data_IF_421514527506
#
_entry.id   IF_421514527506
#
_cell.length_a   1.000
_cell.length_b   1.000
_cell.length_c   1.000
_cell.angle_alpha   90.00
_cell.angle_beta   90.00
_cell.angle_gamma   90.00
#
_symmetry.space_group_name_H-M   'P 1'
#
loop_
_entity.id
_entity.type
_entity.pdbx_description
1 polymer ?
#
# COMPACT_ATOMS: atom_id res chain seq x y z
N UNK A 1 -2.26 18.67 25.28
CA UNK A 1 -1.47 19.32 24.46
C UNK A 1 -0.58 18.79 23.91
N UNK A 2 0.03 19.09 22.60
CA UNK A 2 1.42 18.01 22.30
C UNK A 2 2.57 18.50 23.17
N UNK A 3 3.50 17.49 23.19
CA UNK A 3 4.99 17.57 23.87
C UNK A 3 6.08 18.55 22.99
N UNK A 4 5.50 19.02 22.13
CA UNK A 4 6.30 19.22 20.89
C UNK A 4 5.78 20.88 21.66
N UNK A 5 4.41 21.37 21.60
CA UNK A 5 3.92 22.86 21.93
C UNK A 5 4.73 22.72 23.40
N UNK A 6 5.05 21.87 24.31
CA UNK A 6 5.82 22.37 25.25
C UNK A 6 7.32 22.41 25.51
N UNK A 7 8.16 22.91 24.23
CA UNK A 7 9.25 22.88 23.90
C UNK A 7 9.77 21.29 24.30
N UNK A 8 9.30 20.21 24.97
CA UNK A 8 9.95 18.91 25.05
C UNK A 8 9.98 17.78 23.88
N UNK A 9 11.49 18.99 23.02
CA UNK A 9 11.26 17.84 21.29
C UNK A 9 12.13 16.30 21.73
N UNK A 10 12.54 16.20 22.72
CA UNK A 10 13.52 14.66 22.69
C UNK A 10 12.64 13.45 23.40
N UNK A 11 11.82 13.95 24.45
CA UNK A 11 10.28 13.27 24.87
C UNK A 11 9.47 13.17 24.05
N UNK A 12 8.90 14.12 22.83
CA UNK A 12 8.66 13.58 21.30
C UNK A 12 8.82 12.83 20.87
N UNK A 13 10.15 13.12 20.31
CA UNK A 13 10.90 11.63 19.79
C UNK A 13 10.90 10.43 19.98
N UNK A 14 11.19 10.36 21.18
CA UNK A 14 11.20 9.11 21.66
C UNK A 14 9.70 8.50 21.73
N UNK A 15 8.84 9.16 22.38
CA UNK A 15 7.53 9.09 22.21
C UNK A 15 6.88 8.48 20.00
N UNK A 16 7.42 9.04 19.52
CA UNK A 16 7.08 8.45 18.34
C UNK A 16 7.84 7.42 17.50
N UNK A 17 9.48 6.88 18.17
CA UNK A 17 10.22 6.22 18.33
C UNK A 17 9.11 4.59 18.64
N UNK A 18 8.93 5.32 19.80
CA UNK A 18 7.87 4.13 20.36
C UNK A 18 6.59 3.25 19.78
N UNK A 19 5.77 4.35 19.07
CA UNK A 19 4.67 4.58 18.46
C UNK A 19 4.65 3.67 16.94
N UNK A 20 6.58 4.31 16.79
CA UNK A 20 6.79 3.07 15.55
C UNK A 20 6.78 1.67 15.40
N UNK A 21 7.90 1.63 16.76
CA UNK A 21 8.06 -0.21 17.06
C UNK A 21 6.87 -0.43 17.87
N UNK A 22 5.40 -0.01 18.12
CA UNK A 22 4.86 -0.91 18.22
C UNK A 22 3.38 -0.61 17.06
N UNK A 23 3.84 -0.35 16.15
CA UNK A 23 3.20 -0.71 14.76
C UNK A 23 1.62 0.86 14.91
N UNK A 24 1.96 1.43 15.50
CA UNK A 24 1.03 2.73 15.88
C UNK A 24 1.57 3.89 15.19
N UNK A 25 1.97 3.78 13.95
CA UNK A 25 2.53 4.91 13.69
C UNK A 25 1.35 5.83 12.35
N UNK A 26 0.84 6.94 13.30
CA UNK A 26 -0.22 7.74 12.01
C UNK A 26 0.76 8.48 10.72
N UNK A 27 -0.07 8.52 9.60
CA UNK A 27 0.90 9.72 8.88
C UNK A 27 1.59 10.93 8.99
N UNK A 28 1.06 11.60 9.99
CA UNK A 28 1.77 12.68 11.15
C UNK A 28 2.81 12.47 11.67
N UNK A 29 3.21 11.31 12.70
CA UNK A 29 4.24 10.65 13.21
C UNK A 29 5.27 9.73 12.18
N UNK A 30 4.62 9.80 11.00
CA UNK A 30 5.41 9.12 9.89
C UNK A 30 6.03 10.20 9.09
N UNK A 31 5.86 11.60 8.90
CA UNK A 31 6.22 12.38 8.24
C UNK A 31 7.26 13.23 9.53
N UNK A 32 6.65 13.47 10.69
CA UNK A 32 7.60 14.12 11.81
C UNK A 32 8.66 12.95 12.18
N UNK A 33 8.77 11.57 11.95
CA UNK A 33 10.22 10.98 12.10
C UNK A 33 10.94 11.12 11.06
N UNK A 34 10.52 11.43 9.92
CA UNK A 34 11.23 11.22 8.40
C UNK A 34 11.68 12.70 8.47
N UNK A 35 11.71 13.97 8.86
CA UNK A 35 12.23 15.05 8.66
C UNK A 35 13.22 15.07 10.01
N UNK A 36 13.00 14.17 11.34
CA UNK A 36 13.89 14.34 12.04
C UNK A 36 15.15 13.10 11.73
N UNK A 37 14.76 12.22 10.86
CA UNK A 37 15.80 10.99 10.25
C UNK A 37 16.44 12.17 9.65
N UNK A 38 16.20 13.05 8.51
CA UNK A 38 17.11 13.95 7.94
C UNK A 38 18.17 14.85 8.67
N UNK A 39 17.47 14.87 9.89
CA UNK A 39 19.12 15.49 11.19
C UNK A 39 19.94 14.43 11.75
N UNK A 40 19.54 13.23 11.57
CA UNK A 40 20.54 12.48 12.29
C UNK A 40 21.96 12.34 11.80
N UNK A 41 23.22 12.32 12.77
CA UNK A 41 24.29 12.52 12.30
C UNK A 41 24.57 10.44 12.12
N UNK A 42 24.43 10.10 12.30
CA UNK A 42 25.00 8.48 12.26
C UNK A 42 23.45 7.80 12.10
N UNK A 43 23.36 7.15 11.26
CA UNK A 43 21.87 6.67 10.52
C UNK A 43 22.16 6.02 9.52
N UNK A 44 20.80 4.83 9.58
CA UNK A 44 21.03 3.72 8.28
C UNK A 44 20.79 4.11 6.93
N UNK A 45 21.39 4.01 5.85
CA UNK A 45 21.08 4.70 4.46
C UNK A 45 20.13 5.67 4.34
N UNK A 46 18.74 4.60 4.62
CA UNK A 46 17.19 5.07 3.91
C UNK A 46 16.83 5.37 5.34
N UNK A 47 15.54 6.18 5.24
CA UNK A 47 14.99 6.43 5.99
C UNK A 47 13.45 5.07 6.45
N UNK A 48 13.63 4.16 5.30
CA UNK A 48 12.93 2.85 5.47
C UNK A 48 13.82 1.87 6.70
N UNK A 49 14.78 2.11 6.01
CA UNK A 49 15.89 0.90 6.45
C UNK A 49 15.56 1.30 8.48
N UNK A 50 15.94 2.67 8.53
CA UNK A 50 15.56 3.39 9.87
C UNK A 50 14.71 3.01 10.49
N UNK A 51 13.22 3.31 10.18
CA UNK A 51 11.90 3.18 10.18
C UNK A 51 11.78 1.19 10.89
N UNK A 52 11.89 0.42 9.73
CA UNK A 52 11.94 -0.91 10.03
C UNK A 52 13.06 -1.25 11.33
N UNK A 53 14.31 -0.96 11.52
CA UNK A 53 15.26 -1.18 12.57
C UNK A 53 14.42 -0.31 13.83
N UNK A 54 13.63 0.02 13.92
CA UNK A 54 12.85 0.42 15.00
C UNK A 54 12.07 -0.76 16.06
N UNK A 55 11.43 -1.27 15.16
CA UNK A 55 10.74 -2.70 15.55
C UNK A 55 11.91 -3.60 16.06
N UNK A 56 11.04 -4.38 16.81
CA UNK A 56 11.90 -5.99 17.49
C UNK A 56 11.86 -6.82 16.36
N UNK A 57 12.71 -7.10 16.06
CA UNK A 57 13.09 -8.12 15.14
C UNK A 57 12.16 -9.70 14.98
N UNK A 58 12.06 -10.00 16.40
CA UNK A 58 11.45 -11.18 16.10
C UNK A 58 9.60 -10.75 16.30
N UNK A 59 9.32 -9.65 16.51
CA UNK A 59 8.16 -9.51 16.06
C UNK A 59 7.94 -9.23 14.67
N UNK A 60 8.75 -8.82 13.69
CA UNK A 60 8.59 -8.63 12.42
C UNK A 60 8.59 -10.07 11.95
N UNK A 61 9.77 -11.18 12.45
CA UNK A 61 9.74 -12.56 11.80
C UNK A 61 8.12 -13.15 12.41
N UNK A 62 7.95 -12.84 13.30
CA UNK A 62 6.35 -13.38 13.59
C UNK A 62 5.29 -13.07 12.69
N UNK A 63 5.43 -11.90 12.51
CA UNK A 63 4.93 -11.42 11.20
C UNK A 63 4.59 -11.71 10.32
N UNK A 64 6.26 -11.94 9.56
CA UNK A 64 6.20 -12.49 8.12
C UNK A 64 5.97 -14.13 7.79
N UNK A 65 6.13 -15.09 8.69
CA UNK A 65 5.72 -15.97 8.94
C UNK A 65 4.65 -16.36 8.79
N UNK A 66 3.50 -15.35 9.85
CA UNK A 66 2.51 -15.82 9.15
C UNK A 66 2.14 -15.28 7.90
N UNK A 67 2.37 -14.43 7.52
CA UNK A 67 2.07 -13.99 5.92
C UNK A 67 2.58 -14.81 4.72
N UNK A 68 3.88 -15.32 5.28
CA UNK A 68 3.91 -16.07 4.20
C UNK A 68 3.22 -17.39 3.88
N UNK A 69 3.07 -17.74 5.21
CA UNK A 69 1.67 -19.32 5.18
C UNK A 69 0.45 -18.53 4.42
N UNK A 70 0.06 -17.47 4.19
CA UNK A 70 -0.81 -16.79 3.84
C UNK A 70 -0.94 -16.34 2.33
N UNK A 71 0.54 -16.70 1.83
CA UNK A 71 0.91 -16.15 0.40
C UNK A 71 -0.20 -17.62 -0.87
N UNK A 72 -0.24 -16.93 -1.86
CA UNK A 72 -1.26 -17.73 -2.78
C UNK A 72 -0.35 -17.56 -4.58
N UNK A 73 -1.12 -18.72 -5.07
CA UNK A 73 -0.32 -18.68 -6.58
C UNK A 73 -1.83 -18.75 -7.56
N UNK A 74 -2.28 -17.87 -7.41
CA UNK A 74 -3.74 -18.05 -8.39
C UNK A 74 -3.70 -17.31 -9.12
N UNK A 75 -3.49 -17.99 -10.98
CA UNK A 75 -3.38 -17.35 -12.19
C UNK A 75 -4.88 -16.21 -12.57
N UNK A 76 -4.11 -14.83 -12.54
CA UNK A 76 -5.32 -13.97 -12.92
C UNK A 76 -5.34 -14.01 -14.42
N UNK A 77 -6.73 -13.46 -14.65
CA UNK A 77 -7.01 -13.33 -16.24
C UNK A 77 -6.84 -11.89 -16.32
N UNK A 78 -5.94 -11.86 -17.84
CA UNK A 78 -5.46 -10.46 -18.34
C UNK A 78 -6.31 -9.13 -18.60
N UNK A 79 -5.95 -8.00 -18.02
CA UNK A 79 -6.93 -6.79 -17.81
C UNK A 79 -6.24 -5.89 -18.93
N UNK A 80 -7.18 -4.79 -19.21
CA UNK A 80 -7.02 -3.22 -19.37
C UNK A 80 -7.73 -2.59 -18.49
N UNK A 81 -7.41 -1.14 -18.23
CA UNK A 81 -8.03 -0.16 -17.25
C UNK A 81 -7.46 1.13 -17.36
N UNK A 82 -8.11 1.97 -17.40
CA UNK A 82 -8.19 3.43 -18.12
C UNK A 82 -7.30 4.01 -16.86
N UNK A 83 -6.70 4.76 -17.16
CA UNK A 83 -5.81 6.24 -15.99
C UNK A 83 -6.55 6.97 -15.91
N UNK A 84 -6.53 7.46 -14.44
CA UNK A 84 -7.07 8.37 -14.32
C UNK A 84 -6.20 9.94 -15.17
N UNK A 85 -4.73 9.50 -14.81
CA UNK A 85 -3.94 10.37 -15.85
C UNK A 85 -4.20 10.51 -17.47
N UNK A 86 -4.70 9.52 -17.78
CA UNK A 86 -4.86 9.19 -19.08
C UNK A 86 -4.05 7.92 -19.90
N UNK A 87 -4.63 7.56 -21.05
CA UNK A 87 -4.16 6.36 -21.58
C UNK A 87 -4.66 5.07 -20.49
N UNK A 88 -4.42 3.79 -20.66
CA UNK A 88 -4.43 2.73 -20.06
C UNK A 88 -3.14 1.54 -19.21
N UNK A 89 -3.35 1.46 -18.16
CA UNK A 89 -2.72 0.10 -17.83
C UNK A 89 -3.11 -1.15 -18.28
N UNK A 90 -2.13 -1.81 -18.67
CA UNK A 90 -2.58 -3.50 -19.59
C UNK A 90 -1.56 -4.37 -18.47
N UNK A 91 -2.00 -5.42 -17.97
CA UNK A 91 -1.50 -6.33 -16.90
C UNK A 91 -0.51 -6.85 -17.84
N UNK A 92 -0.39 -6.84 -19.29
CA UNK A 92 0.26 -8.16 -20.11
C UNK A 92 1.57 -7.08 -20.24
N UNK A 93 1.50 -5.75 -19.52
CA UNK A 93 3.03 -5.02 -19.90
C UNK A 93 3.63 -5.26 -18.52
N UNK A 94 3.60 -5.60 -17.61
CA UNK A 94 4.01 -5.77 -16.51
C UNK A 94 4.56 -6.89 -16.39
N UNK A 95 6.37 -6.17 -16.41
CA UNK A 95 7.59 -7.11 -16.41
C UNK A 95 7.99 -8.39 -15.45
N UNK A 96 8.40 -9.17 -16.08
CA UNK A 96 9.11 -9.98 -14.83
C UNK A 96 9.46 -9.94 -13.78
N UNK A 97 9.12 -10.26 -12.67
CA UNK A 97 9.60 -9.93 -11.52
C UNK A 97 9.15 -8.28 -10.60
N UNK A 98 8.52 -8.20 -11.61
CA UNK A 98 7.43 -6.69 -11.24
C UNK A 98 6.29 -6.86 -10.01
N UNK A 99 6.30 -6.55 -9.02
CA UNK A 99 5.62 -6.42 -8.04
C UNK A 99 4.41 -5.57 -8.13
N UNK A 100 3.20 -5.60 -8.63
CA UNK A 100 1.58 -5.10 -8.72
C UNK A 100 1.67 -5.17 -7.26
N UNK A 101 1.09 -3.73 -6.82
CA UNK A 101 -0.11 -3.48 -5.76
C UNK A 101 -0.90 -3.24 -5.97
N UNK A 102 -2.41 -3.45 -6.02
CA UNK A 102 -3.47 -3.31 -6.39
C UNK A 102 -4.57 -2.91 -4.98
N UNK A 103 -5.05 -1.98 -4.79
CA UNK A 103 -6.43 -1.67 -3.94
C UNK A 103 -7.57 -1.01 -4.39
N UNK A 104 -8.22 -2.15 -4.59
CA UNK A 104 -9.86 -1.64 -5.08
C UNK A 104 -10.81 -1.19 -4.03
N UNK A 105 -11.41 0.10 -4.21
CA UNK A 105 -11.55 1.27 -3.13
C UNK A 105 -13.31 1.94 -4.09
N UNK A 106 -13.69 2.78 -3.64
CA UNK A 106 -14.95 3.97 -3.75
C UNK A 106 -14.41 4.93 -2.90
N UNK A 107 -15.71 6.25 -3.61
CA UNK A 107 -15.35 7.59 -3.31
C UNK A 107 -16.22 7.40 -2.03
N UNK A 108 -17.49 6.36 -1.95
CA UNK A 108 -18.34 6.35 -0.96
C UNK A 108 -18.27 5.41 -0.14
N UNK A 109 -16.79 5.12 0.18
CA UNK A 109 -16.49 3.32 0.83
C UNK A 109 -15.50 4.88 2.00
N UNK A 110 -16.37 4.62 3.17
CA UNK A 110 -15.57 5.59 4.09
C UNK A 110 -13.77 4.62 4.62
N UNK A 111 -14.39 2.98 4.81
CA UNK A 111 -13.12 2.55 5.24
C UNK A 111 -12.09 2.19 3.88
N UNK A 112 -12.52 2.50 3.00
CA UNK A 112 -11.24 2.42 2.07
C UNK A 112 -10.49 3.98 2.12
N UNK A 113 -11.05 4.85 2.27
CA UNK A 113 -10.47 6.23 2.35
C UNK A 113 -9.57 6.45 3.40
N UNK A 114 -10.36 5.52 4.92
CA UNK A 114 -9.25 5.67 5.65
C UNK A 114 -8.15 4.90 5.49
N UNK A 115 -7.82 3.98 4.61
CA UNK A 115 -7.33 2.93 3.99
C UNK A 115 -5.88 3.49 3.28
N UNK A 116 -5.93 5.14 2.66
CA UNK A 116 -5.22 5.17 1.94
C UNK A 116 -4.17 5.98 2.72
N UNK A 117 -3.93 6.30 3.46
CA UNK A 117 -2.91 7.29 4.47
C UNK A 117 -2.24 5.81 4.64
N UNK A 118 -2.30 4.88 5.07
CA UNK A 118 -1.46 3.51 5.36
C UNK A 118 -1.16 3.05 3.76
N UNK A 119 -1.76 3.63 2.83
CA UNK A 119 -1.27 3.25 1.28
C UNK A 119 -0.30 4.15 1.26
N UNK A 120 0.01 5.18 1.33
CA UNK A 120 0.62 6.63 1.04
C UNK A 120 1.93 6.24 1.90
N UNK A 121 1.93 5.52 2.96
CA UNK A 121 3.39 5.42 3.38
C UNK A 121 3.58 4.20 3.34
N UNK A 122 3.49 3.11 2.14
CA UNK A 122 3.94 2.02 1.40
C UNK A 122 4.41 2.30 0.34
N UNK A 123 3.54 3.46 -0.74
CA UNK A 123 3.77 4.08 -1.74
C UNK A 123 5.50 4.43 -1.60
N UNK A 124 5.45 5.61 -0.54
CA UNK A 124 6.52 6.11 -0.07
C UNK A 124 7.76 5.49 0.13
N UNK A 125 7.22 4.05 0.96
CA UNK A 125 8.44 2.97 1.07
C UNK A 125 9.17 2.62 -0.53
N UNK A 126 8.59 2.85 -1.07
CA UNK A 126 8.85 2.05 -2.82
C UNK A 126 9.07 3.15 -3.56
N UNK A 127 9.06 4.43 -3.36
CA UNK A 127 9.16 5.36 -4.39
C UNK A 127 10.09 5.38 -5.39
N UNK A 128 11.13 5.08 -4.76
CA UNK A 128 13.13 4.86 -5.53
C UNK A 128 13.01 3.17 -6.08
N UNK A 129 11.80 2.53 -5.71
CA UNK A 129 12.17 1.18 -6.20
C UNK A 129 11.26 0.61 -7.65
N UNK A 130 11.80 0.81 -9.01
CA UNK A 130 10.98 0.95 -10.03
C UNK A 130 10.77 -1.28 -10.54
N UNK A 131 10.70 -2.02 -9.26
CA UNK A 131 10.07 -3.42 -9.67
C UNK A 131 8.80 -3.28 -8.66
N UNK A 132 8.34 -1.97 -8.02
CA UNK A 132 7.22 -2.14 -7.39
C UNK A 132 6.42 -1.34 -7.40
N UNK A 133 5.25 -1.26 -8.18
CA UNK A 133 4.07 -0.39 -8.76
C UNK A 133 2.84 -0.71 -7.69
N UNK A 134 1.77 0.43 -7.73
CA UNK A 134 1.18 0.38 -6.82
C UNK A 134 -0.50 1.19 -7.72
N UNK A 135 -1.67 0.29 -7.52
CA UNK A 135 -2.59 0.66 -8.72
C UNK A 135 -4.03 1.04 -7.46
N UNK A 136 -4.28 2.37 -7.52
CA UNK A 136 -5.65 2.57 -7.28
C UNK A 136 -6.89 2.47 -7.34
N UNK A 137 -7.21 1.50 -7.58
CA UNK A 137 -8.57 1.04 -8.96
C UNK A 137 -10.30 1.30 -8.04
N UNK A 138 -10.82 2.18 -8.91
CA UNK A 138 -11.97 2.67 -8.51
C UNK A 138 -12.76 1.41 -9.02
N UNK A 139 -13.55 0.95 -8.29
CA UNK A 139 -14.44 -0.39 -8.54
C UNK A 139 -15.83 -0.13 -7.85
N UNK A 140 -17.25 -0.83 -8.43
CA UNK A 140 -18.22 -0.76 -7.91
C UNK A 140 -19.13 0.92 -7.99
N UNK A 141 -18.21 1.66 -8.95
CA UNK A 141 -18.68 3.45 -8.63
C UNK A 141 -18.30 3.57 -9.68
N UNK A 142 -19.09 4.80 -10.37
CA UNK A 142 -18.51 5.56 -11.23
C UNK A 142 -17.67 6.45 -11.18
N UNK A 143 -16.63 6.55 -11.67
CA UNK A 143 -15.86 7.75 -11.18
C UNK A 143 -16.08 9.43 -11.43
N UNK A 144 -15.82 9.79 -10.49
CA UNK A 144 -16.22 11.51 -10.26
C UNK A 144 -14.70 11.97 -10.60
N UNK A 145 -14.05 12.45 -11.10
CA UNK A 145 -12.78 12.93 -11.57
C UNK A 145 -12.53 14.08 -10.40
N UNK A 146 -13.19 15.26 -10.61
CA UNK A 146 -13.28 16.05 -9.98
C UNK A 146 -13.26 16.07 -8.71
N UNK A 147 -14.06 15.54 -7.50
CA UNK A 147 -14.13 14.59 -6.08
C UNK A 147 -12.55 13.69 -6.17
N UNK A 148 -12.15 12.59 -7.20
CA UNK A 148 -11.02 12.48 -7.10
C UNK A 148 -9.96 13.50 -6.60
N UNK A 149 -9.62 13.95 -7.90
CA UNK A 149 -8.47 15.14 -7.67
C UNK A 149 -8.43 16.17 -5.82
N UNK A 150 -10.24 16.36 -5.73
CA UNK A 150 -10.25 17.38 -4.24
C UNK A 150 -10.01 16.12 -3.03
N UNK A 151 -9.99 14.93 -3.12
CA UNK A 151 -9.62 14.33 -2.52
C UNK A 151 -8.44 13.58 -2.16
N UNK A 152 -7.12 13.74 -3.30
CA UNK A 152 -5.75 13.59 -3.31
C UNK A 152 -5.01 15.17 -3.25
N UNK A 153 -5.75 16.02 -3.42
CA UNK A 153 -5.02 17.33 -3.11
C UNK A 153 -5.12 17.65 -1.93
N UNK A 154 -6.60 17.17 -0.94
CA UNK A 154 -6.61 17.41 0.33
C UNK A 154 -5.99 16.84 1.42
N UNK A 155 -5.57 15.39 0.68
CA UNK A 155 -4.79 14.55 1.61
C UNK A 155 -3.54 14.53 1.04
N UNK A 156 -2.59 15.55 0.29
CA UNK A 156 -1.68 15.87 -0.27
C UNK A 156 -1.01 14.05 -0.67
N UNK A 157 -2.01 13.23 -1.44
CA UNK A 157 -1.57 12.07 -1.71
C UNK A 157 -0.84 12.07 -3.02
N UNK A 158 0.75 11.64 -3.01
CA UNK A 158 1.67 11.45 -4.21
C UNK A 158 2.24 9.81 -4.54
N UNK A 159 2.28 10.25 -5.70
CA UNK A 159 3.11 9.07 -6.58
C UNK A 159 1.78 7.39 -6.61
N UNK A 160 0.53 8.25 -6.11
CA UNK A 160 -0.77 6.79 -6.33
C UNK A 160 -1.38 6.80 -7.50
N UNK A 161 -1.42 6.05 -8.68
CA UNK A 161 -1.71 6.40 -9.23
C UNK A 161 -2.95 5.65 -9.67
N UNK A 162 -4.23 6.15 -9.57
CA UNK A 162 -5.60 5.64 -10.12
C UNK A 162 -6.39 5.37 -11.24
N UNK A 163 -6.85 4.45 -11.24
CA UNK A 163 -6.50 3.68 -12.17
C UNK A 163 -8.67 3.53 -11.70
N UNK A 164 -9.52 3.08 -13.34
CA UNK A 164 -10.90 2.57 -13.42
C UNK A 164 -10.96 1.40 -13.54
N UNK A 165 -11.81 0.55 -12.75
CA UNK A 165 -11.90 -0.33 -13.02
C UNK A 165 -12.92 -1.02 -14.59
N UNK A 166 -12.97 -1.95 -15.38
CA UNK A 166 -13.64 -2.22 -16.23
C UNK A 166 -15.28 -2.29 -15.91
N UNK A 167 -15.83 -1.87 -17.28
CA UNK A 167 -17.37 -2.35 -16.85
C UNK A 167 -17.74 -3.15 -17.45
N UNK A 168 -18.56 -4.48 -16.91
CA UNK A 168 -19.19 -5.12 -17.36
C UNK A 168 -20.07 -4.38 -18.81
N UNK A 169 -20.03 -5.73 -20.13
CA UNK A 169 -21.04 -4.62 -21.15
C UNK A 169 -22.35 -4.86 -20.54
N UNK A 170 -23.06 -3.67 -20.95
CA UNK A 170 -24.66 -3.40 -20.62
C UNK A 170 -24.54 -2.55 -19.19
N UNK A 171 -24.08 -2.41 -18.16
CA UNK A 171 -23.93 -2.34 -17.29
C UNK A 171 -22.87 -0.82 -16.62
N UNK A 172 -23.21 -0.01 -15.92
CA UNK A 172 -22.85 1.22 -15.31
C UNK A 172 -22.27 0.83 -14.00
N UNK A 173 -21.74 -0.24 -13.64
CA UNK A 173 -20.61 -0.55 -12.52
C UNK A 173 -19.16 -1.42 -12.94
N UNK A 174 -18.59 -0.73 -12.02
CA UNK A 174 -16.95 -0.95 -12.77
C UNK A 174 -16.49 -1.97 -11.98
N UNK A 175 -16.82 -2.88 -12.38
CA UNK A 175 -16.14 -4.18 -11.31
C UNK A 175 -15.57 -5.20 -11.95
N UNK A 176 -15.02 -5.86 -13.21
CA UNK A 176 -15.00 -6.35 -14.23
C UNK A 176 -13.16 -7.35 -13.10
N UNK A 177 -12.62 -6.35 -13.11
CA UNK A 177 -11.19 -7.11 -12.49
C UNK A 177 -11.24 -7.34 -11.55
N UNK A 178 -12.29 -6.46 -10.21
CA UNK A 178 -12.33 -7.13 -9.14
C UNK A 178 -12.68 -8.19 -8.66
N UNK A 179 -13.93 -8.28 -9.58
CA UNK A 179 -14.65 -9.42 -9.22
C UNK A 179 -13.99 -10.68 -10.35
N UNK A 180 -12.96 -10.47 -10.65
CA UNK A 180 -12.35 -11.62 -11.85
C UNK A 180 -11.12 -12.19 -10.42
N UNK A 181 -10.45 -11.09 -9.63
CA UNK A 181 -9.58 -11.58 -8.48
C UNK A 181 -10.07 -11.87 -7.40
N UNK A 182 -11.41 -11.24 -6.41
CA UNK A 182 -12.25 -11.38 -5.83
C UNK A 182 -13.31 -12.09 -6.22
N UNK A 183 -13.57 -13.58 -6.48
CA UNK A 183 -14.55 -14.10 -7.08
C UNK A 183 -15.57 -14.72 -5.88
N UNK A 184 -17.35 -14.05 -5.60
CA UNK A 184 -17.52 -14.33 -4.31
C UNK A 184 -17.99 -13.18 -3.51
N UNK A 185 -17.13 -12.32 -3.16
CA UNK A 185 -17.08 -11.08 -2.39
C UNK A 185 -17.45 -9.56 -3.09
N UNK A 186 -17.91 -8.97 -2.36
CA UNK A 186 -18.31 -7.70 -2.49
C UNK A 186 -18.08 -6.67 -1.99
N UNK A 187 -17.36 -7.18 -0.59
CA UNK A 187 -17.00 -5.73 0.16
C UNK A 187 -15.59 -4.99 -0.21
N UNK A 188 -15.32 -3.76 -0.12
CA UNK A 188 -13.99 -2.99 -0.43
C UNK A 188 -13.95 -2.19 1.32
N UNK A 189 -12.51 -2.25 1.21
CA UNK A 189 -11.43 -2.00 0.73
C UNK A 189 -10.99 -3.87 0.57
N UNK A 190 -10.24 -4.18 -0.39
CA UNK A 190 -9.88 -5.27 -0.93
C UNK A 190 -8.69 -4.58 -1.87
N UNK A 191 -7.33 -5.50 -1.79
CA UNK A 191 -6.60 -5.50 -2.18
C UNK A 191 -5.63 -6.80 -2.59
N UNK A 192 -5.28 -6.77 -3.92
CA UNK A 192 -4.41 -7.95 -4.45
C UNK A 192 -2.74 -7.57 -4.74
N UNK A 193 -1.79 -8.64 -4.38
CA UNK A 193 -0.57 -8.24 -4.58
C UNK A 193 -0.16 -9.25 -5.52
N UNK A 194 0.55 -8.77 -6.90
CA UNK A 194 0.47 -9.71 -8.21
C UNK A 194 1.90 -9.77 -8.34
N UNK A 195 2.96 -10.85 -8.77
CA UNK A 195 3.56 -11.20 -9.63
C UNK A 195 4.04 -12.71 -11.08
N UNK A 196 4.63 -12.06 -11.52
CA UNK A 196 4.82 -13.54 -12.68
C UNK A 196 3.04 -13.47 -13.26
N UNK A 197 2.12 -13.01 -13.30
CA UNK A 197 0.87 -12.96 -14.07
C UNK A 197 -0.03 -13.68 -12.94
N UNK A 198 0.67 -13.94 -11.59
CA UNK A 198 -0.31 -14.63 -10.54
C UNK A 198 -0.57 -13.34 -9.32
N UNK A 199 -2.08 -14.34 -8.99
CA UNK A 199 -2.20 -12.98 -7.39
C UNK A 199 -1.74 -13.92 -6.12
N UNK A 200 -0.56 -13.23 -5.73
CA UNK A 200 0.32 -14.08 -4.72
C UNK A 200 -0.47 -13.73 -3.06
N UNK A 201 -1.12 -12.29 -2.98
CA UNK A 201 -1.68 -11.94 -1.75
C UNK A 201 -2.85 -11.24 -1.91
N UNK A 202 -3.93 -11.54 -1.02
CA UNK A 202 -5.41 -11.08 -1.28
C UNK A 202 -5.13 -10.55 0.52
N UNK A 203 -5.62 -9.04 0.67
CA UNK A 203 -6.11 -8.56 2.09
C UNK A 203 -7.33 -8.15 1.82
N UNK A 204 -8.29 -8.30 2.81
CA UNK A 204 -9.55 -7.81 2.79
C UNK A 204 -9.46 -6.92 4.00
N UNK A 205 -10.77 -5.60 3.62
CA UNK A 205 -11.11 -4.87 4.92
C UNK A 205 -9.52 -3.82 5.23
N UNK A 206 -10.11 -3.38 6.19
CA UNK A 206 -8.89 -2.48 6.76
C UNK A 206 -9.36 -2.42 8.43
N UNK A 207 -8.00 -2.72 9.17
CA UNK A 207 -7.83 -2.81 10.29
C UNK A 207 -7.83 -1.41 11.25
N UNK A 208 -7.60 -0.27 10.50
CA UNK A 208 -8.03 0.72 11.71
C UNK A 208 -6.48 1.33 12.08
N UNK A 209 -5.34 0.35 11.11
CA UNK A 209 -4.06 0.89 11.71
C UNK A 209 -3.21 1.10 10.12
N UNK A 210 -2.97 2.76 9.89
CA UNK A 210 -2.34 3.12 8.86
C UNK A 210 -0.94 2.36 8.85
N UNK A 211 0.63 2.31 10.00
CA UNK A 211 1.35 1.72 9.74
C UNK A 211 0.82 -0.01 9.51
N UNK A 212 0.03 -0.04 10.54
CA UNK A 212 -0.06 -2.14 10.49
C UNK A 212 -0.35 -2.27 9.14
N UNK A 213 -1.40 -1.69 7.81
CA UNK A 213 -1.35 -1.88 6.86
C UNK A 213 -0.37 -1.87 5.77
N UNK A 214 0.30 -0.78 6.24
CA UNK A 214 2.23 -0.51 5.55
C UNK A 214 3.08 -1.82 5.56
N UNK A 215 2.75 -2.18 7.13
CA UNK A 215 3.74 -3.16 7.53
C UNK A 215 3.23 -4.73 6.70
N UNK A 216 1.74 -4.90 6.38
CA UNK A 216 1.48 -5.74 5.57
C UNK A 216 1.87 -5.57 4.31
N UNK A 217 1.70 -4.64 4.04
CA UNK A 217 2.09 -4.70 2.21
C UNK A 217 3.47 -4.64 2.11
N UNK A 218 4.47 -4.37 2.88
CA UNK A 218 5.73 -4.14 2.73
C UNK A 218 5.91 -5.19 3.21
N UNK A 219 5.71 -6.34 3.91
CA UNK A 219 6.56 -7.52 4.53
C UNK A 219 5.75 -8.24 3.00
N UNK A 220 5.15 -8.45 2.67
CA UNK A 220 4.50 -9.14 1.65
C UNK A 220 5.52 -9.16 0.46
N UNK A 221 5.70 -7.53 0.22
CA UNK A 221 6.44 -7.22 -1.22
C UNK A 221 7.83 -8.02 -0.59
N UNK A 222 8.55 -7.92 0.67
CA UNK A 222 9.60 -8.32 0.85
C UNK A 222 9.73 -9.82 0.82
N UNK A 223 8.89 -10.91 1.23
CA UNK A 223 8.67 -12.05 1.16
C UNK A 223 8.77 -12.20 -0.39
N UNK A 224 7.71 -11.77 -1.44
CA UNK A 224 7.80 -11.62 -2.79
C UNK A 224 9.45 -11.94 -3.42
N UNK A 225 9.72 -10.52 -3.35
CA UNK A 225 11.73 -10.47 -3.41
C UNK A 225 12.66 -11.30 -3.12
N UNK A 226 12.15 -12.16 -1.93
CA UNK A 226 13.22 -13.10 -1.37
C UNK A 226 13.02 -14.21 -2.34
N UNK A 227 11.73 -14.70 -2.37
CA UNK A 227 11.50 -15.91 -3.28
C UNK A 227 12.24 -15.52 -4.92
N UNK A 228 12.43 -14.62 -5.36
CA UNK A 228 13.28 -14.48 -6.44
C UNK A 228 14.51 -14.65 -6.97
N UNK A 229 15.09 -14.40 -5.51
CA UNK A 229 16.47 -14.60 -5.36
C UNK A 229 16.98 -15.94 -5.09
N UNK A 230 16.04 -16.84 -5.02
CA UNK A 230 16.04 -18.21 -4.61
C UNK A 230 16.26 -19.48 -6.06
N UNK A 231 15.45 -18.56 -6.76
CA UNK A 231 15.18 -19.72 -8.02
C UNK A 231 16.69 -19.20 -9.00
N UNK A 232 17.73 -18.29 -8.85
CA UNK A 232 18.50 -18.04 -9.57
C UNK A 232 19.85 -18.88 -9.10
N UNK A 233 20.03 -19.56 -8.19
CA UNK A 233 20.76 -20.21 -7.07
C UNK A 233 20.52 -21.38 -7.63
#
# INVERSE_FOLDING_TARGET
MSLEKLGKHTEAFEAMKGAASAGQMTPVIYDKLREHYATLKEKPATFEAWIASLKPKHEVEKIKNKLRAEIIDIPFEPFVMESHQGGKVKSASFKKDEIVVIDFWALWCAPCIAALDGMQMAVDLYANDPTVKFYFVITQDEPNREKIDALWKKNDFRNMEVLYDANPKGKNSRNVVYKSMFPGTSGIPQKAILKNGHIRYRAEGYGGSPSGLMDEISYVIEILKEEGNHAEK
#
